data_IF_860483202515
#
_entry.id   IF_860483202515
#
_cell.length_a   1.000
_cell.length_b   1.000
_cell.length_c   1.000
_cell.angle_alpha   90.00
_cell.angle_beta   90.00
_cell.angle_gamma   90.00
#
_symmetry.space_group_name_H-M   'P 1'
#
loop_
_entity.id
_entity.type
_entity.pdbx_description
1 polymer ?
#
# COMPACT_ATOMS: atom_id res chain seq x y z
N UNK A 1 -17.42 5.91 14.25
CA UNK A 1 -16.50 6.34 13.79
C UNK A 1 -15.83 5.04 13.59
N UNK A 2 -16.15 4.22 12.26
CA UNK A 2 -15.41 2.46 11.70
C UNK A 2 -14.38 2.57 12.09
N UNK A 3 -13.79 0.79 12.83
CA UNK A 3 -12.81 0.61 12.70
C UNK A 3 -12.06 0.17 11.31
N UNK A 4 -10.81 -0.37 11.25
CA UNK A 4 -10.48 -0.73 10.17
C UNK A 4 -10.94 -2.13 9.88
N UNK A 5 -11.58 -2.26 8.62
CA UNK A 5 -12.11 -3.50 7.97
C UNK A 5 -11.60 -4.12 6.58
N UNK A 6 -11.41 -5.35 6.43
CA UNK A 6 -10.39 -5.80 4.91
C UNK A 6 -11.56 -5.47 3.57
N UNK A 7 -12.71 -5.08 3.84
CA UNK A 7 -13.80 -4.47 2.95
C UNK A 7 -13.50 -2.59 2.84
N UNK A 8 -13.04 -2.31 3.52
CA UNK A 8 -13.18 -0.56 4.10
C UNK A 8 -11.50 0.03 3.32
N UNK A 9 -11.17 0.02 2.06
CA UNK A 9 -10.16 0.86 1.46
C UNK A 9 -10.69 1.36 0.94
N UNK A 10 -10.65 3.31 1.14
CA UNK A 10 -10.29 4.30 0.73
C UNK A 10 -9.59 4.42 -0.17
N UNK A 11 -9.60 4.13 -1.73
CA UNK A 11 -8.96 4.32 -2.83
C UNK A 11 -8.75 6.12 -3.39
N UNK A 12 -7.45 6.73 -3.29
CA UNK A 12 -7.67 8.16 -3.41
C UNK A 12 -7.42 8.72 -5.00
N UNK A 13 -6.46 7.21 -5.42
CA UNK A 13 -6.11 7.27 -7.22
C UNK A 13 -5.27 6.21 -7.37
N UNK A 14 -5.61 5.65 -8.70
CA UNK A 14 -5.56 4.26 -9.38
C UNK A 14 -4.85 4.43 -10.60
N UNK A 15 -4.28 3.85 -11.24
CA UNK A 15 -3.46 3.49 -12.53
C UNK A 15 -2.52 2.71 -12.55
N UNK A 16 -2.24 2.23 -14.38
CA UNK A 16 -1.17 1.34 -14.50
C UNK A 16 -0.15 1.10 -13.85
N UNK A 17 0.30 1.86 -13.17
CA UNK A 17 1.91 2.04 -12.63
C UNK A 17 1.70 2.36 -10.88
N UNK A 18 0.38 2.94 -10.47
CA UNK A 18 0.44 3.61 -9.02
C UNK A 18 -1.12 3.03 -8.61
N UNK A 19 -1.01 3.09 -7.15
CA UNK A 19 -2.26 2.82 -6.30
C UNK A 19 -2.05 3.69 -5.34
N UNK A 20 -2.96 5.20 -4.62
CA UNK A 20 -2.63 5.60 -3.38
C UNK A 20 -3.72 5.64 -3.13
N UNK A 21 -3.75 4.87 -1.48
CA UNK A 21 -4.82 4.81 -0.84
C UNK A 21 -4.82 5.78 0.48
N UNK A 22 -6.13 6.33 1.35
CA UNK A 22 -6.11 6.75 2.53
C UNK A 22 -5.50 5.89 3.50
N UNK A 23 -4.53 5.38 4.05
CA UNK A 23 -4.49 4.05 5.22
C UNK A 23 -5.18 4.85 6.05
N UNK A 24 -5.94 3.60 7.03
CA UNK A 24 -6.66 3.73 8.12
C UNK A 24 -5.97 4.20 9.35
N UNK A 25 -5.84 4.87 10.49
CA UNK A 25 -5.34 4.66 11.40
C UNK A 25 -5.72 3.48 12.29
N UNK A 26 -4.51 2.84 13.42
CA UNK A 26 -5.14 1.92 13.56
C UNK A 26 -4.42 0.24 12.36
N UNK A 27 -3.98 0.68 11.22
CA UNK A 27 -3.73 -0.71 10.91
C UNK A 27 -2.32 -0.35 10.45
N UNK A 28 -2.02 -1.36 10.24
CA UNK A 28 -0.21 -2.06 9.28
C UNK A 28 -0.51 -1.91 8.19
N UNK A 29 0.48 -1.44 7.69
CA UNK A 29 1.28 -1.41 6.08
C UNK A 29 1.37 -3.14 5.58
N UNK A 30 2.13 -3.63 6.07
CA UNK A 30 2.63 -4.74 5.93
C UNK A 30 2.27 -6.02 7.64
N UNK A 31 2.71 -7.05 7.39
CA UNK A 31 2.98 -8.07 8.53
C UNK A 31 3.99 -8.84 7.60
N UNK A 32 4.51 -9.75 8.45
CA UNK A 32 5.27 -11.07 8.50
C UNK A 32 4.70 -12.22 9.49
N UNK A 33 3.70 -11.62 10.02
CA UNK A 33 3.16 -12.39 11.29
C UNK A 33 1.59 -13.26 10.20
N UNK A 34 1.33 -14.21 9.50
CA UNK A 34 0.48 -15.21 9.25
C UNK A 34 -0.85 -14.42 9.55
N UNK A 35 -1.04 -14.55 11.16
CA UNK A 35 -2.29 -14.55 12.07
C UNK A 35 -2.99 -12.95 11.79
N UNK A 36 -1.98 -12.22 11.50
CA UNK A 36 -2.29 -10.53 11.55
C UNK A 36 -2.88 -10.09 9.81
N UNK A 37 -4.38 -10.83 9.99
CA UNK A 37 -4.83 -10.50 8.80
C UNK A 37 -5.41 -9.11 8.35
N UNK A 38 -5.25 -8.20 8.82
CA UNK A 38 -6.04 -6.61 9.12
C UNK A 38 -4.56 -5.64 8.34
N UNK A 39 -4.22 -5.93 7.50
CA UNK A 39 -3.37 -5.06 6.91
C UNK A 39 -3.79 -4.18 5.39
N UNK A 40 -2.70 -3.14 5.22
CA UNK A 40 -3.16 -2.47 3.59
C UNK A 40 -2.46 -3.53 2.82
N UNK A 41 -1.63 -4.37 3.12
CA UNK A 41 -1.64 -5.25 2.15
C UNK A 41 -2.83 -6.39 2.06
N UNK A 42 -3.23 -6.83 3.27
CA UNK A 42 -4.78 -7.56 3.27
C UNK A 42 -5.77 -6.70 2.29
N UNK A 43 -6.21 -5.55 2.70
CA UNK A 43 -7.08 -4.24 2.39
C UNK A 43 -6.83 -4.64 0.28
N UNK A 44 -5.65 -4.43 -0.26
CA UNK A 44 -4.74 -4.64 -1.56
C UNK A 44 -5.29 -5.38 -2.14
N UNK A 45 -5.13 -6.84 -1.55
CA UNK A 45 -5.27 -8.02 -2.06
C UNK A 45 -6.46 -8.37 -2.36
N UNK A 46 -7.39 -7.81 -1.15
CA UNK A 46 -8.68 -8.29 -1.16
C UNK A 46 -10.00 -7.82 -2.45
N UNK A 47 -9.12 -5.77 -2.27
CA UNK A 47 -9.81 -5.23 -3.20
C UNK A 47 -9.93 -5.52 -4.57
N UNK A 48 -8.35 -5.59 -5.44
CA UNK A 48 -7.67 -6.15 -6.63
C UNK A 48 -6.58 -6.99 -6.58
N UNK A 49 -7.80 -8.57 -6.38
CA UNK A 49 -6.95 -10.06 -6.63
C UNK A 49 -6.37 -10.19 -8.13
N UNK A 50 -6.76 -9.17 -8.88
CA UNK A 50 -6.78 -9.02 -10.08
C UNK A 50 -4.53 -8.63 -10.44
N UNK A 51 -4.29 -8.58 -9.37
CA UNK A 51 -2.69 -7.72 -9.71
C UNK A 51 -2.35 -8.44 -9.05
N UNK A 52 -2.41 -10.18 -8.30
CA UNK A 52 -1.97 -11.40 -7.90
C UNK A 52 -1.09 -11.84 -8.74
N UNK A 53 0.35 -11.83 -8.59
CA UNK A 53 1.28 -12.18 -9.39
C UNK A 53 1.57 -14.01 -9.13
N UNK A 54 1.27 -14.31 -9.50
CA UNK A 54 1.83 -16.14 -9.15
C UNK A 54 3.54 -16.95 -8.95
N UNK A 55 4.22 -15.94 -9.86
CA UNK A 55 5.66 -15.47 -9.57
C UNK A 55 5.71 -15.97 -7.86
N UNK A 56 4.92 -15.23 -7.45
CA UNK A 56 5.91 -13.92 -6.23
C UNK A 56 5.77 -14.72 -4.89
N UNK A 57 6.69 -15.56 -3.56
CA UNK A 57 6.44 -16.03 -2.77
C UNK A 57 6.34 -15.16 -1.66
N UNK A 58 5.50 -14.55 -1.73
CA UNK A 58 5.08 -13.43 -0.53
C UNK A 58 3.96 -14.37 -0.04
N UNK A 59 3.82 -13.74 1.09
CA UNK A 59 2.34 -14.59 1.90
C UNK A 59 1.11 -13.59 1.46
N UNK A 60 1.20 -12.56 0.62
CA UNK A 60 0.00 -11.66 -0.23
C UNK A 60 0.07 -12.81 -1.46
N UNK A 61 0.98 -13.45 -2.15
CA UNK A 61 0.79 -13.83 -3.87
C UNK A 61 1.05 -11.92 -3.92
N UNK A 62 1.46 -11.22 -3.93
CA UNK A 62 0.96 -9.57 -4.28
C UNK A 62 2.42 -9.20 -4.28
N UNK A 63 2.90 -8.81 -5.24
CA UNK A 63 4.41 -8.29 -5.25
C UNK A 63 4.17 -6.37 -4.90
N UNK A 64 3.21 -6.17 -3.98
CA UNK A 64 3.15 -4.38 -3.41
C UNK A 64 4.85 -3.91 -3.04
N UNK A 65 4.77 -2.44 -4.15
CA UNK A 65 5.95 -2.00 -3.89
C UNK A 65 5.18 -0.42 -3.14
N UNK A 66 5.66 -0.83 -1.79
CA UNK A 66 5.10 0.29 -0.54
C UNK A 66 6.29 1.82 -1.26
N UNK A 67 5.83 2.60 -1.23
CA UNK A 67 6.72 3.77 -1.51
C UNK A 67 6.94 4.30 -0.64
N UNK A 68 6.60 4.39 0.38
CA UNK A 68 7.08 4.86 1.58
C UNK A 68 6.84 4.19 2.99
N UNK A 69 6.68 4.04 4.07
CA UNK A 69 6.11 4.11 5.07
C UNK A 69 5.01 5.24 6.14
N UNK A 70 4.27 4.56 6.59
CA UNK A 70 3.11 5.79 7.29
C UNK A 70 3.45 4.76 8.84
N UNK A 71 2.94 5.48 10.11
CA UNK A 71 2.77 5.15 11.08
C UNK A 71 1.28 4.29 11.82
N UNK A 72 1.35 3.23 12.11
CA UNK A 72 0.18 2.59 12.61
C UNK A 72 -0.90 3.09 12.88
N UNK A 73 -0.48 4.37 13.90
CA UNK A 73 -1.67 5.51 14.19
C UNK A 73 -1.81 6.43 13.58
N UNK A 74 -1.23 6.36 11.98
CA UNK A 74 -1.34 7.18 11.29
C UNK A 74 -1.52 6.91 10.22
N UNK A 75 -3.43 8.14 10.16
CA UNK A 75 -3.79 8.20 8.71
C UNK A 75 -3.22 8.95 7.63
N UNK A 76 -3.57 8.83 6.18
CA UNK A 76 -3.34 9.45 5.08
C UNK A 76 -3.17 8.59 3.59
N UNK A 77 -2.54 9.12 2.69
CA UNK A 77 -2.18 8.87 1.12
C UNK A 77 -0.84 8.28 1.60
N UNK A 78 -0.95 6.77 1.57
CA UNK A 78 -0.11 5.71 1.25
C UNK A 78 0.13 5.10 -0.29
N UNK A 79 1.39 5.61 -1.15
CA UNK A 79 1.74 5.22 -2.30
C UNK A 79 2.33 4.04 -2.60
N UNK A 80 1.56 2.93 -3.81
CA UNK A 80 2.10 1.74 -3.90
C UNK A 80 2.44 1.72 -4.98
N UNK A 81 3.33 1.37 -5.63
CA UNK A 81 3.67 1.30 -7.14
C UNK A 81 3.48 -0.50 -7.60
N UNK A 82 2.58 -0.56 -8.36
CA UNK A 82 2.15 -2.16 -9.42
C UNK A 82 3.75 -2.54 -9.85
N UNK A 83 4.56 -1.91 -10.20
CA UNK A 83 5.83 -2.53 -11.32
C UNK A 83 7.33 -2.01 -10.93
N UNK A 84 8.02 -2.71 -11.28
CA UNK A 84 9.48 -2.51 -10.79
C UNK A 84 10.28 -0.83 -11.50
N UNK A 85 9.85 -0.52 -12.40
CA UNK A 85 9.82 0.84 -12.84
C UNK A 85 9.19 1.74 -12.26
N UNK A 86 8.24 1.61 -11.96
CA UNK A 86 7.58 2.75 -10.83
C UNK A 86 7.77 2.37 -9.78
N UNK A 87 8.30 2.15 -8.60
CA UNK A 87 8.88 1.50 -7.68
C UNK A 87 10.35 2.65 -7.62
N UNK A 88 10.91 2.34 -8.82
CA UNK A 88 12.39 3.38 -9.02
C UNK A 88 11.97 4.45 -8.68
N UNK A 89 11.40 4.84 -9.83
CA UNK A 89 10.72 6.27 -9.98
C UNK A 89 10.34 6.64 -8.73
N UNK A 90 9.07 6.38 -8.02
CA UNK A 90 9.06 6.64 -6.84
C UNK A 90 9.94 6.64 -6.07
N UNK A 91 10.79 6.09 -5.86
CA UNK A 91 12.02 5.79 -4.52
C UNK A 91 12.81 6.71 -5.00
N UNK A 92 13.16 7.19 -6.79
CA UNK A 92 14.41 8.28 -6.92
C UNK A 92 13.76 9.59 -6.34
N UNK A 93 12.15 9.66 -6.44
CA UNK A 93 11.42 11.07 -5.95
C UNK A 93 11.52 11.31 -4.63
N UNK A 94 11.30 10.20 -3.68
CA UNK A 94 11.45 10.19 -2.27
C UNK A 94 12.79 10.78 -1.70
N UNK A 95 13.86 9.73 -2.10
CA UNK A 95 15.31 10.22 -2.35
C UNK A 95 15.93 11.38 -2.20
N UNK A 96 15.47 12.05 -3.78
CA UNK A 96 15.55 13.26 -4.28
C UNK A 96 15.08 14.55 -3.39
N UNK A 97 14.23 14.09 -3.01
CA UNK A 97 13.27 15.25 -1.82
C UNK A 97 12.37 16.00 -2.54
N UNK A 98 11.92 15.40 -4.12
CA UNK A 98 10.73 16.01 -5.17
C UNK A 98 9.66 16.01 -4.96
N UNK A 99 8.95 16.00 -3.79
CA UNK A 99 7.69 16.20 -2.53
C UNK A 99 7.33 17.42 -2.30
N UNK A 100 5.88 18.13 -2.62
CA UNK A 100 5.18 18.41 -1.13
C UNK A 100 5.03 17.09 -0.58
N UNK A 101 4.98 17.35 1.01
CA UNK A 101 4.08 17.16 1.58
C UNK A 101 3.22 18.72 1.39
N UNK A 102 1.85 18.17 1.58
CA UNK A 102 0.92 19.31 2.04
C UNK A 102 1.17 20.15 3.74
N UNK A 103 0.66 21.36 3.70
CA UNK A 103 1.30 21.78 4.85
C UNK A 103 0.06 22.09 5.64
#
# INVERSE_FOLDING_TARGET
MEPASLENLCVLYHSANYIVVNKHWDIRIDSKMWYEKQTVQSQLKHRFPELADPGTCTASGLFLRFCHQLDFSTSGALCVALNKAAAGHAYRCFKDRLRAKPT
#
